data_IF_601881762136
#
_entry.id   IF_601881762136
#
_cell.length_a   1.000
_cell.length_b   1.000
_cell.length_c   1.000
_cell.angle_alpha   90.00
_cell.angle_beta   90.00
_cell.angle_gamma   90.00
#
_symmetry.space_group_name_H-M   'P 1'
#
loop_
_entity.id
_entity.type
_entity.pdbx_description
1 polymer ?
#
# COMPACT_ATOMS: atom_id res chain seq x y z
N UNK A 1 -5.46 20.91 -20.97
CA UNK A 1 -6.26 19.48 -20.67
C UNK A 1 -5.60 19.39 -18.99
N UNK A 2 -6.55 19.48 -18.21
CA UNK A 2 -6.71 19.41 -16.60
C UNK A 2 -5.99 18.42 -16.52
N UNK A 3 -5.07 17.91 -15.98
CA UNK A 3 -4.24 16.55 -15.63
C UNK A 3 -5.04 15.61 -14.69
N UNK A 4 -5.98 14.29 -15.36
CA UNK A 4 -6.66 13.77 -15.30
C UNK A 4 -6.03 13.16 -13.76
N UNK A 5 -7.21 13.09 -12.65
CA UNK A 5 -6.31 12.69 -11.06
C UNK A 5 -6.77 11.25 -10.44
N UNK A 6 -6.53 10.45 -10.19
CA UNK A 6 -6.00 9.20 -9.90
C UNK A 6 -6.70 9.74 -8.38
N UNK A 7 -7.97 8.40 -7.52
CA UNK A 7 -8.67 8.51 -6.87
C UNK A 7 -8.01 7.75 -5.48
N UNK A 8 -7.97 8.12 -4.72
CA UNK A 8 -6.64 7.23 -3.39
C UNK A 8 -8.06 7.13 -2.30
N UNK A 9 -8.56 6.05 -1.95
CA UNK A 9 -9.04 5.93 -0.54
C UNK A 9 -8.12 5.19 0.11
N UNK A 10 -8.23 5.90 1.39
CA UNK A 10 -7.30 5.41 2.68
C UNK A 10 -8.44 4.89 3.84
N UNK A 11 -7.55 3.73 4.27
CA UNK A 11 -8.08 2.89 5.87
C UNK A 11 -7.32 3.85 6.92
N UNK A 12 -7.38 3.60 7.40
CA UNK A 12 -7.10 4.74 9.09
C UNK A 12 -5.09 3.95 9.66
N UNK A 13 -5.31 2.66 9.09
CA UNK A 13 -4.43 1.70 9.46
C UNK A 13 -3.19 2.46 9.05
N UNK A 14 -3.40 3.69 7.35
CA UNK A 14 -2.22 4.31 6.55
C UNK A 14 -1.90 5.35 7.81
N UNK A 15 -3.14 5.94 8.12
CA UNK A 15 -2.15 6.91 8.78
C UNK A 15 -1.52 6.95 10.66
N UNK A 16 -2.27 5.30 11.17
CA UNK A 16 -1.31 5.12 12.51
C UNK A 16 -0.17 4.45 12.21
N UNK A 17 -0.30 3.74 11.23
CA UNK A 17 1.48 3.41 11.13
C UNK A 17 2.35 4.63 10.88
N UNK A 18 1.72 5.50 10.20
CA UNK A 18 2.93 6.87 9.93
C UNK A 18 3.23 7.39 11.18
N UNK A 19 2.07 7.64 12.10
CA UNK A 19 2.23 8.22 13.35
C UNK A 19 3.00 7.10 13.88
N UNK A 20 3.07 5.52 14.13
CA UNK A 20 4.05 4.96 14.62
C UNK A 20 5.34 5.07 14.63
N UNK A 21 5.87 4.77 13.65
CA UNK A 21 6.95 4.72 12.60
C UNK A 21 7.51 6.46 13.02
N UNK A 22 6.58 7.52 13.22
CA UNK A 22 6.63 8.67 13.23
C UNK A 22 7.46 9.41 11.99
N UNK A 23 6.83 9.75 11.06
CA UNK A 23 6.96 10.03 9.58
C UNK A 23 6.97 11.47 9.78
N UNK A 24 7.76 12.18 9.92
CA UNK A 24 7.99 13.77 10.07
C UNK A 24 7.39 14.53 8.85
N UNK A 25 6.72 14.91 9.24
CA UNK A 25 5.85 16.31 7.80
C UNK A 25 5.53 15.31 6.47
N UNK A 26 4.61 13.84 6.85
CA UNK A 26 3.98 13.22 5.84
C UNK A 26 2.84 13.69 5.01
N UNK A 27 2.07 14.60 5.62
CA UNK A 27 1.09 15.16 5.37
C UNK A 27 1.34 16.03 4.08
N UNK A 28 2.15 16.93 4.62
CA UNK A 28 3.04 18.06 3.37
C UNK A 28 3.34 17.60 2.29
N UNK A 29 4.14 16.15 2.68
CA UNK A 29 4.91 15.61 1.60
C UNK A 29 3.91 15.19 0.73
N UNK A 30 2.53 14.25 1.51
CA UNK A 30 1.51 13.77 0.87
C UNK A 30 0.73 14.52 -0.14
N UNK A 31 0.68 15.90 0.41
CA UNK A 31 -0.04 16.93 -0.59
C UNK A 31 0.83 17.42 -1.53
N UNK A 32 2.24 17.19 -1.74
CA UNK A 32 3.29 17.75 -2.57
C UNK A 32 2.82 16.41 -3.65
N UNK A 33 2.94 15.30 -2.92
CA UNK A 33 3.02 14.43 -4.49
C UNK A 33 1.73 13.79 -4.97
N UNK A 34 0.59 14.28 -4.02
CA UNK A 34 -0.72 14.64 -4.74
C UNK A 34 -1.05 15.79 -6.04
N UNK A 35 -0.55 16.58 -5.53
CA UNK A 35 -0.29 17.76 -6.68
C UNK A 35 0.34 17.84 -7.98
N UNK A 36 1.70 16.81 -7.87
CA UNK A 36 2.40 16.79 -8.48
C UNK A 36 1.67 15.30 -9.36
N UNK A 37 1.72 14.37 -9.62
CA UNK A 37 0.77 12.73 -9.09
C UNK A 37 -0.28 13.48 -10.00
N UNK A 38 -1.21 14.24 -9.68
CA UNK A 38 -2.42 14.21 -9.83
C UNK A 38 -3.33 13.24 -9.11
N UNK A 39 -3.46 13.17 -7.70
CA UNK A 39 -3.81 12.81 -6.73
C UNK A 39 -5.33 12.76 -5.88
N UNK A 40 -6.40 12.48 -5.47
CA UNK A 40 -7.12 12.77 -5.14
C UNK A 40 -7.19 11.65 -3.95
N UNK A 41 -7.52 12.40 -2.43
CA UNK A 41 -7.88 11.30 -1.44
C UNK A 41 -9.07 11.78 -0.57
N UNK A 42 -9.11 10.24 -0.46
CA UNK A 42 -10.58 9.86 0.16
C UNK A 42 -10.53 9.25 1.52
N UNK A 43 -11.44 9.19 2.59
CA UNK A 43 -11.80 8.25 3.67
C UNK A 43 -13.04 8.54 3.84
N UNK A 44 -13.36 7.73 4.54
CA UNK A 44 -14.75 7.66 5.53
C UNK A 44 -14.71 8.61 6.77
N UNK A 45 -15.75 9.25 6.94
CA UNK A 45 -15.76 9.88 8.36
C UNK A 45 -16.08 8.91 9.43
N UNK A 46 -16.48 7.71 9.42
CA UNK A 46 -16.22 6.44 10.61
C UNK A 46 -14.75 6.09 10.57
N UNK A 47 -14.13 5.94 9.61
CA UNK A 47 -12.73 5.44 9.44
C UNK A 47 -11.94 6.92 10.01
N UNK A 48 -12.17 7.59 9.51
CA UNK A 48 -11.53 9.09 10.09
C UNK A 48 -11.36 9.21 11.49
N UNK A 49 -12.21 8.79 12.08
CA UNK A 49 -12.26 9.18 13.62
C UNK A 49 -11.69 8.03 14.26
N UNK A 50 -11.32 6.56 13.38
CA UNK A 50 -10.30 6.05 14.69
C UNK A 50 -9.00 6.69 14.26
N UNK A 51 -8.51 7.14 13.58
CA UNK A 51 -7.29 7.90 14.09
C UNK A 51 -6.86 8.70 15.05
N UNK A 52 -5.98 7.61 15.90
CA UNK A 52 -6.03 8.65 17.17
C UNK A 52 -4.64 9.38 17.02
N UNK A 53 -4.68 10.74 17.25
CA UNK A 53 -3.74 11.66 16.93
C UNK A 53 -4.25 13.07 17.32
N UNK A 54 -3.05 13.73 17.45
CA UNK A 54 -3.26 15.21 17.93
C UNK A 54 -4.22 15.89 17.09
N UNK A 55 -4.90 17.41 17.75
CA UNK A 55 -5.78 18.19 16.95
C UNK A 55 -5.35 18.25 16.24
N UNK A 56 -4.10 19.18 15.69
CA UNK A 56 -3.52 19.58 15.10
C UNK A 56 -2.98 18.78 13.62
N UNK A 57 -2.46 17.45 14.16
CA UNK A 57 -2.52 16.68 13.05
C UNK A 57 -3.85 16.65 12.23
N UNK A 58 -4.99 16.26 12.64
CA UNK A 58 -6.15 15.69 12.04
C UNK A 58 -6.97 17.03 11.54
N UNK A 59 -6.42 18.27 12.03
CA UNK A 59 -7.02 19.28 11.11
C UNK A 59 -6.43 19.35 9.92
N UNK A 60 -5.17 19.35 9.68
CA UNK A 60 -3.83 19.36 8.62
C UNK A 60 -4.68 18.31 7.88
N UNK A 61 -4.98 16.81 8.55
CA UNK A 61 -5.52 15.77 7.05
C UNK A 61 -6.79 15.55 6.98
N UNK A 62 -7.41 16.70 7.36
CA UNK A 62 -8.95 17.12 6.74
C UNK A 62 -8.91 17.71 5.94
N UNK A 63 -7.47 18.66 5.69
CA UNK A 63 -7.66 19.62 4.60
C UNK A 63 -6.97 18.69 3.23
N UNK A 64 -6.25 17.60 3.78
CA UNK A 64 -5.73 17.11 2.46
C UNK A 64 -6.50 16.40 1.52
N UNK A 65 -7.57 15.39 2.79
CA UNK A 65 -8.75 14.39 2.21
C UNK A 65 -10.31 15.33 2.74
N UNK A 66 -10.87 14.51 1.66
CA UNK A 66 -12.19 14.55 1.13
C UNK A 66 -12.47 12.98 2.31
N UNK A 67 -13.32 13.89 2.94
CA UNK A 67 -13.49 12.79 4.21
C UNK A 67 -14.86 13.10 4.08
N UNK A 68 -15.56 11.89 3.43
CA UNK A 68 -16.76 11.51 3.17
C UNK A 68 -18.28 10.89 4.10
N UNK A 69 -19.27 11.13 4.35
CA UNK A 69 -20.32 10.49 5.31
C UNK A 69 -21.02 9.66 4.87
N UNK A 70 -21.10 8.63 4.73
CA UNK A 70 -21.41 7.48 4.16
C UNK A 70 -22.26 6.98 5.44
N UNK A 71 -23.75 7.25 4.90
CA UNK A 71 -24.74 6.77 5.49
C UNK A 71 -24.90 5.12 5.97
N UNK A 72 -26.04 4.70 6.92
CA UNK A 72 -26.28 3.10 7.53
C UNK A 72 -26.53 2.94 6.02
N UNK A 73 -28.01 3.19 5.31
CA UNK A 73 -28.58 2.47 3.95
C UNK A 73 -27.42 2.26 2.46
N UNK A 74 -26.56 3.12 2.54
CA UNK A 74 -25.05 3.27 1.58
C UNK A 74 -24.21 1.74 1.80
N UNK A 75 -24.04 1.53 3.16
CA UNK A 75 -23.13 0.08 3.65
C UNK A 75 -23.98 -1.13 3.55
N UNK A 76 -25.31 -1.26 3.99
CA UNK A 76 -26.03 -1.92 3.85
C UNK A 76 -26.67 -2.23 2.37
N UNK A 77 -26.05 -1.29 1.14
CA UNK A 77 -25.71 -1.77 -0.22
C UNK A 77 -25.02 -2.48 -0.82
N UNK A 78 -23.90 -2.28 0.26
CA UNK A 78 -22.46 -2.90 -0.19
C UNK A 78 -22.94 -4.04 0.40
N UNK A 79 -23.13 -4.45 2.01
CA UNK A 79 -23.97 -6.07 2.19
C UNK A 79 -24.56 -6.78 1.38
N UNK A 80 -25.50 -6.28 0.93
CA UNK A 80 -26.53 -6.97 0.04
C UNK A 80 -26.04 -7.46 -1.18
N UNK A 81 -24.82 -6.95 -1.87
CA UNK A 81 -24.02 -7.17 -2.77
C UNK A 81 -22.99 -8.40 -2.60
N UNK A 82 -22.32 -7.79 -1.11
CA UNK A 82 -21.72 -9.22 -0.74
C UNK A 82 -22.33 -10.46 -0.73
N UNK A 83 -23.69 -10.07 -0.22
CA UNK A 83 -24.33 -11.44 0.36
C UNK A 83 -24.55 -12.64 -1.33
N UNK A 84 -24.48 -12.01 -2.08
CA UNK A 84 -24.44 -13.22 -3.35
C UNK A 84 -23.09 -13.86 -3.24
N UNK A 85 -22.03 -13.76 -2.89
CA UNK A 85 -21.28 -14.37 -2.94
C UNK A 85 -20.67 -15.36 -1.75
N UNK A 86 -22.08 -15.39 -0.71
CA UNK A 86 -22.00 -16.05 0.51
C UNK A 86 -20.91 -16.15 1.22
N UNK A 87 -20.21 -14.63 1.80
CA UNK A 87 -18.80 -14.90 2.75
C UNK A 87 -19.42 -15.12 3.49
N UNK A 88 -18.48 -15.89 4.15
CA UNK A 88 -18.47 -16.36 5.82
C UNK A 88 -17.98 -15.54 6.91
N UNK A 89 -17.37 -14.32 6.60
CA UNK A 89 -16.95 -13.11 7.46
C UNK A 89 -16.38 -12.17 6.40
N UNK A 90 -17.90 -11.25 6.54
CA UNK A 90 -17.54 -10.44 5.89
C UNK A 90 -16.60 -9.28 6.56
N UNK A 91 -15.95 -7.72 6.05
CA UNK A 91 -15.51 -6.74 6.63
C UNK A 91 -16.35 -5.81 7.39
N UNK A 92 -16.02 -4.96 8.33
CA UNK A 92 -16.91 -4.40 9.16
C UNK A 92 -17.55 -3.34 8.56
N UNK A 93 -18.96 -2.71 9.30
CA UNK A 93 -19.12 -1.63 8.59
C UNK A 93 -17.98 -0.16 8.37
N UNK A 94 -17.52 0.09 9.19
CA UNK A 94 -16.38 0.83 9.04
C UNK A 94 -15.88 0.61 7.99
N UNK A 95 -14.99 -0.60 7.30
CA UNK A 95 -14.32 -0.64 6.69
C UNK A 95 -15.46 -1.20 4.91
N UNK A 96 -16.37 -1.20 5.47
CA UNK A 96 -17.72 -1.54 4.11
C UNK A 96 -17.69 0.22 3.64
N UNK A 97 -17.47 1.08 4.33
CA UNK A 97 -17.58 2.77 3.94
C UNK A 97 -16.58 3.10 2.99
N UNK A 98 -15.72 2.45 3.32
CA UNK A 98 -14.64 2.59 2.62
C UNK A 98 -14.46 1.60 1.24
N UNK A 99 -15.10 0.76 1.35
CA UNK A 99 -15.79 -0.16 -0.66
C UNK A 99 -16.84 0.63 -0.90
N UNK A 100 -17.71 1.70 -0.26
CA UNK A 100 -18.59 2.44 -0.72
C UNK A 100 -18.11 3.73 -1.76
N UNK A 101 -16.89 4.32 -0.38
CA UNK A 101 -16.50 5.22 -1.28
C UNK A 101 -16.04 5.07 -2.97
N UNK A 102 -14.78 3.82 -2.51
CA UNK A 102 -14.33 3.37 -4.05
C UNK A 102 -15.36 2.98 -5.05
N UNK A 103 -16.79 2.19 -4.59
CA UNK A 103 -17.45 1.82 -5.76
C UNK A 103 -18.06 3.61 -5.97
N UNK A 104 -18.40 4.07 -5.74
CA UNK A 104 -18.90 5.70 -6.04
C UNK A 104 -17.87 6.51 -7.17
N UNK A 105 -16.45 6.27 -6.63
CA UNK A 105 -15.28 6.34 -7.66
C UNK A 105 -15.29 6.03 -8.62
N UNK A 106 -15.72 4.87 -9.08
CA UNK A 106 -16.04 3.98 -10.31
C UNK A 106 -16.13 4.58 -11.27
N UNK A 107 -17.78 5.02 -10.92
CA UNK A 107 -18.47 5.82 -12.13
C UNK A 107 -18.85 7.08 -12.65
N UNK A 108 -18.01 7.59 -12.50
CA UNK A 108 -17.58 8.87 -13.40
C UNK A 108 -17.05 8.48 -14.74
N UNK A 109 -17.83 8.51 -16.07
CA UNK A 109 -17.16 8.56 -17.74
C UNK A 109 -15.50 8.98 -17.84
N UNK A 110 -14.71 8.42 -16.46
CA UNK A 110 -13.47 9.15 -16.95
C UNK A 110 -12.47 8.00 -16.71
N UNK A 111 -11.34 8.06 -17.17
CA UNK A 111 -10.40 6.90 -17.09
C UNK A 111 -9.49 7.22 -15.82
N UNK A 112 -10.06 8.06 -14.93
CA UNK A 112 -9.48 7.58 -13.48
C UNK A 112 -9.38 6.56 -13.10
N UNK A 113 -8.14 6.21 -12.19
CA UNK A 113 -7.50 4.98 -11.84
C UNK A 113 -8.34 5.04 -10.07
N UNK A 114 -9.12 3.94 -9.57
CA UNK A 114 -9.23 4.05 -8.02
C UNK A 114 -8.60 3.49 -7.39
N UNK A 115 -7.75 3.79 -5.97
CA UNK A 115 -6.78 3.13 -5.49
C UNK A 115 -7.72 2.99 -4.05
N UNK A 116 -7.52 1.86 -3.42
CA UNK A 116 -7.84 1.21 -2.29
C UNK A 116 -6.47 1.18 -1.52
N UNK A 117 -6.16 2.10 -0.71
CA UNK A 117 -5.23 1.70 -0.10
C UNK A 117 -5.22 1.16 2.08
N UNK A 118 -4.87 -0.41 1.55
CA UNK A 118 -5.39 -0.78 2.98
C UNK A 118 -4.12 -2.72 2.77
N UNK A 119 -3.77 -2.83 4.03
CA UNK A 119 -3.44 -4.14 4.28
C UNK A 119 -4.11 -5.19 5.06
N UNK A 120 -5.30 -5.08 5.38
CA UNK A 120 -6.47 -5.75 5.83
C UNK A 120 -7.34 -6.72 5.00
N UNK A 121 -7.02 -7.68 5.30
CA UNK A 121 -7.46 -9.38 4.13
C UNK A 121 -8.64 -9.50 4.48
N UNK A 122 -9.78 -9.03 4.63
CA UNK A 122 -10.67 -9.05 4.60
C UNK A 122 -11.77 -8.04 3.78
N UNK A 123 -11.02 -6.83 4.03
CA UNK A 123 -11.54 -5.67 3.16
C UNK A 123 -10.41 -5.70 1.63
N UNK A 124 -9.51 -6.21 1.94
CA UNK A 124 -9.07 -6.64 0.25
C UNK A 124 -9.60 -7.54 -0.08
N UNK A 125 -10.04 -8.62 0.06
CA UNK A 125 -10.96 -10.73 -0.23
C UNK A 125 -12.74 -9.69 -0.84
N UNK A 126 -12.88 -8.73 0.33
CA UNK A 126 -14.60 -8.20 -0.02
C UNK A 126 -14.38 -7.16 -1.59
N UNK A 127 -13.53 -6.29 -1.19
CA UNK A 127 -13.30 -5.29 -2.60
C UNK A 127 -13.16 -6.11 -3.82
N UNK A 128 -12.49 -7.27 -3.81
CA UNK A 128 -11.77 -7.54 -5.01
C UNK A 128 -12.94 -8.54 -5.62
N UNK A 129 -13.99 -9.26 -4.67
CA UNK A 129 -14.92 -10.26 -4.92
C UNK A 129 -16.23 -8.96 -6.00
N UNK A 130 -16.17 -7.85 -5.50
CA UNK A 130 -17.14 -7.67 -5.46
C UNK A 130 -16.75 -6.59 -6.96
N UNK A 131 -15.59 -5.94 -7.15
CA UNK A 131 -15.14 -5.52 -8.73
C UNK A 131 -14.07 -5.72 -8.73
N UNK A 132 -13.58 -6.40 -9.05
CA UNK A 132 -12.76 -7.23 -9.98
C UNK A 132 -11.89 -6.45 -10.84
N UNK A 133 -10.78 -5.81 -10.38
CA UNK A 133 -9.61 -4.83 -11.25
C UNK A 133 -10.02 -3.87 -10.90
N UNK A 134 -11.48 -3.48 -11.47
CA UNK A 134 -11.83 -2.01 -11.15
C UNK A 134 -11.64 -0.80 -10.19
N UNK A 135 -11.65 -1.36 -8.89
CA UNK A 135 -10.38 -0.81 -8.26
C UNK A 135 -9.29 -1.36 -8.02
N UNK A 136 -8.26 -1.07 -7.89
CA UNK A 136 -7.03 -1.43 -7.36
C UNK A 136 -6.35 -0.83 -5.90
N UNK A 137 -6.10 -2.74 -5.48
CA UNK A 137 -5.72 -2.18 -4.37
C UNK A 137 -4.25 -2.56 -4.05
N UNK A 138 -4.25 -1.17 -3.03
CA UNK A 138 -2.49 -1.18 -2.85
C UNK A 138 -2.47 -1.80 -1.17
N UNK A 139 -1.06 -2.13 -1.06
CA UNK A 139 -0.85 -2.41 0.60
C UNK A 139 -0.38 -0.97 0.62
N UNK A 140 0.07 -0.52 2.22
CA UNK A 140 0.40 0.37 2.59
C UNK A 140 1.54 0.70 1.88
N UNK A 141 2.54 -0.15 1.86
CA UNK A 141 3.88 -0.07 1.54
C UNK A 141 3.86 0.38 0.22
N UNK A 142 3.13 -0.56 -0.50
CA UNK A 142 3.34 -0.78 -2.04
C UNK A 142 2.71 0.85 -2.48
N UNK A 143 1.88 1.37 -1.98
CA UNK A 143 1.42 2.61 -2.19
C UNK A 143 2.60 3.93 -2.18
N UNK A 144 3.31 4.03 -0.64
CA UNK A 144 4.03 4.44 -0.55
C UNK A 144 5.35 4.08 -1.96
N UNK A 145 5.51 3.00 -1.97
CA UNK A 145 6.39 2.59 -3.17
C UNK A 145 6.19 3.30 -4.63
N UNK A 146 4.80 2.91 -4.80
CA UNK A 146 4.00 3.77 -6.15
C UNK A 146 4.94 5.20 -6.38
N UNK A 147 4.68 6.25 -5.04
CA UNK A 147 4.55 7.51 -5.27
C UNK A 147 5.98 7.75 -5.21
N UNK A 148 7.01 7.11 -4.67
CA UNK A 148 8.10 6.85 -4.69
C UNK A 148 9.28 6.66 -6.08
N UNK A 149 8.52 5.90 -7.00
CA UNK A 149 8.74 5.59 -8.24
C UNK A 149 8.37 6.61 -9.30
N UNK A 150 7.21 7.37 -9.02
CA UNK A 150 6.46 7.94 -10.25
C UNK A 150 6.46 9.43 -9.71
N UNK A 151 7.11 9.91 -8.59
CA UNK A 151 7.42 11.09 -8.37
C UNK A 151 8.79 11.48 -9.09
N UNK A 152 9.13 12.91 -9.41
CA UNK A 152 9.96 13.18 -10.68
C UNK A 152 11.00 13.70 -9.63
N UNK A 153 10.31 14.73 -8.15
CA UNK A 153 11.77 15.27 -7.82
C UNK A 153 12.35 14.63 -6.62
N UNK A 154 14.17 14.68 -7.25
CA UNK A 154 15.08 13.50 -6.23
C UNK A 154 14.52 13.83 -4.38
N UNK A 155 14.25 14.99 -4.11
CA UNK A 155 13.71 15.34 -2.62
C UNK A 155 12.34 14.34 -2.46
N UNK A 156 11.88 14.30 -3.16
CA UNK A 156 10.32 13.96 -2.67
C UNK A 156 10.38 12.00 -2.61
N UNK A 157 11.03 12.01 -3.88
CA UNK A 157 11.96 10.39 -4.39
C UNK A 157 12.73 10.04 -2.76
N UNK A 158 13.44 10.43 -2.50
CA UNK A 158 14.63 10.08 -1.21
C UNK A 158 13.55 9.91 0.07
N UNK A 159 12.62 11.00 0.09
CA UNK A 159 11.59 11.12 1.46
C UNK A 159 10.92 9.86 1.25
N UNK A 160 10.12 10.15 0.49
CA UNK A 160 9.33 8.19 0.03
C UNK A 160 9.66 7.03 0.36
N UNK A 161 11.10 7.00 -0.31
CA UNK A 161 11.99 5.83 -0.01
C UNK A 161 12.41 5.55 1.32
N UNK A 162 12.39 6.51 2.07
CA UNK A 162 12.68 6.56 3.85
C UNK A 162 11.89 5.85 3.89
N UNK A 163 10.14 6.42 4.01
CA UNK A 163 9.12 6.20 4.53
C UNK A 163 8.65 4.76 3.97
N UNK A 164 8.44 4.55 3.15
CA UNK A 164 8.22 2.95 2.41
C UNK A 164 9.47 1.73 3.29
N UNK A 165 10.17 2.68 3.24
CA UNK A 165 11.30 1.55 3.99
C UNK A 165 10.74 1.10 5.76
N UNK A 166 10.47 2.38 6.27
CA UNK A 166 10.38 1.95 7.41
C UNK A 166 8.92 1.56 8.33
N UNK A 167 7.82 2.00 6.72
CA UNK A 167 6.52 1.42 6.71
C UNK A 167 6.63 0.03 6.25
N UNK A 168 7.15 -0.91 6.03
CA UNK A 168 7.15 -1.89 5.57
C UNK A 168 8.24 -2.43 6.88
N UNK A 169 9.00 -2.35 7.39
CA UNK A 169 9.86 -2.77 8.86
C UNK A 169 8.72 -2.65 9.54
N UNK A 170 8.15 -1.70 9.74
CA UNK A 170 7.00 -1.77 10.66
C UNK A 170 5.87 -2.72 10.60
N UNK A 171 5.32 -2.63 9.42
CA UNK A 171 4.84 -3.85 9.31
C UNK A 171 5.01 -5.56 8.93
N UNK A 172 6.21 -5.81 8.53
CA UNK A 172 6.95 -6.73 9.22
C UNK A 172 6.87 -7.20 10.46
N UNK A 173 7.60 -6.48 11.20
CA UNK A 173 7.96 -6.97 12.71
C UNK A 173 6.18 -7.05 13.13
N UNK A 174 5.40 -6.35 12.96
CA UNK A 174 4.26 -6.16 13.91
C UNK A 174 3.45 -7.98 13.24
N UNK A 175 3.83 -8.19 11.90
CA UNK A 175 2.99 -9.52 11.31
C UNK A 175 4.24 -10.61 11.94
N UNK A 176 5.35 -10.55 12.23
CA UNK A 176 5.97 -11.41 12.93
C UNK A 176 5.63 -11.64 14.51
N UNK A 177 5.85 -10.67 15.11
CA UNK A 177 5.20 -10.75 16.75
C UNK A 177 3.58 -11.16 16.49
N UNK A 178 2.92 -11.11 15.31
CA UNK A 178 1.56 -11.60 15.91
C UNK A 178 1.52 -13.06 15.40
N UNK A 179 2.89 -13.82 14.51
CA UNK A 179 3.08 -15.05 13.38
C UNK A 179 2.22 -16.20 14.58
N UNK A 180 2.09 -16.41 15.67
CA UNK A 180 1.17 -17.12 16.49
C UNK A 180 -0.63 -16.78 16.15
N UNK A 181 -0.86 -15.85 15.82
CA UNK A 181 -2.27 -15.98 15.61
C UNK A 181 -2.96 -15.42 14.16
N UNK A 182 -1.86 -15.66 13.06
CA UNK A 182 -1.94 -15.30 11.48
C UNK A 182 -0.86 -15.66 10.85
N UNK A 183 -1.21 -16.42 9.81
CA UNK A 183 -1.00 -16.82 8.83
C UNK A 183 0.47 -15.61 8.33
N UNK A 184 1.67 -15.29 8.64
CA UNK A 184 2.23 -14.47 8.33
C UNK A 184 2.69 -14.86 7.10
N UNK A 185 3.33 -15.64 7.04
CA UNK A 185 4.37 -15.75 5.89
C UNK A 185 2.85 -15.70 4.23
N UNK A 186 1.93 -15.65 4.44
CA UNK A 186 1.05 -15.46 3.45
C UNK A 186 0.83 -14.23 3.10
N UNK A 187 1.18 -13.23 4.35
CA UNK A 187 0.51 -11.76 4.39
C UNK A 187 1.95 -10.80 3.79
N UNK A 188 2.82 -11.47 4.17
CA UNK A 188 4.78 -11.48 3.97
C UNK A 188 4.12 -11.50 2.20
N UNK A 189 4.21 -12.65 1.72
CA UNK A 189 4.06 -12.84 0.13
C UNK A 189 2.90 -12.09 -0.65
N UNK A 190 1.77 -11.70 0.33
CA UNK A 190 0.98 -10.69 -1.02
C UNK A 190 1.80 -9.22 -0.61
N UNK A 191 2.73 -9.05 0.27
CA UNK A 191 2.81 -7.60 0.41
C UNK A 191 4.18 -7.63 -0.62
N UNK A 192 4.95 -8.16 -0.93
CA UNK A 192 6.20 -8.81 -1.79
C UNK A 192 5.35 -8.87 -3.11
N UNK A 193 4.06 -9.22 -3.51
CA UNK A 193 3.22 -9.29 -4.72
C UNK A 193 2.91 -8.15 -5.17
N UNK A 194 2.05 -7.13 -3.90
CA UNK A 194 1.79 -5.69 -4.28
C UNK A 194 2.81 -4.88 -4.78
N UNK A 195 4.21 -4.90 -3.97
CA UNK A 195 5.47 -4.45 -4.24
C UNK A 195 5.66 -4.76 -5.58
N UNK A 196 5.76 -5.53 -6.30
CA UNK A 196 5.68 -6.31 -7.65
C UNK A 196 5.07 -5.93 -8.41
N UNK A 197 4.03 -5.83 -8.72
CA UNK A 197 3.15 -5.27 -9.50
C UNK A 197 3.57 -3.57 -9.53
N UNK A 198 3.89 -2.83 -8.29
CA UNK A 198 4.01 -1.01 -8.53
C UNK A 198 5.20 -0.95 -9.17
N UNK A 199 5.97 -2.09 -9.59
CA UNK A 199 7.24 -1.81 -9.95
C UNK A 199 6.78 -2.41 -11.39
N UNK A 200 6.16 -3.19 -11.73
CA UNK A 200 6.14 -4.06 -13.49
C UNK A 200 6.17 -2.71 -14.05
N UNK A 201 4.98 -1.48 -13.84
CA UNK A 201 4.50 -0.70 -14.81
C UNK A 201 5.99 0.58 -15.08
N UNK A 202 7.19 0.35 -14.39
CA UNK A 202 8.01 1.04 -13.94
C UNK A 202 9.33 0.50 -14.58
N UNK A 203 9.34 -0.85 -15.05
CA UNK A 203 10.15 -2.17 -15.36
C UNK A 203 9.83 -1.72 -17.04
N UNK A 204 8.90 -2.03 -17.43
CA UNK A 204 8.56 -1.31 -18.62
C UNK A 204 9.08 -0.23 -19.65
N UNK A 205 9.09 0.84 -18.69
CA UNK A 205 8.80 2.69 -18.76
C UNK A 205 10.40 2.89 -18.50
N UNK A 206 11.39 2.14 -18.33
CA UNK A 206 12.84 2.77 -17.93
C UNK A 206 13.73 1.99 -18.38
N UNK A 207 14.29 0.81 -19.05
CA UNK A 207 14.55 -0.16 -19.14
C UNK A 207 15.19 -0.23 -20.99
N UNK A 208 14.40 0.16 -21.91
CA UNK A 208 14.43 -0.23 -22.89
C UNK A 208 15.20 1.24 -23.64
N UNK A 209 15.38 2.25 -23.41
CA UNK A 209 15.53 3.77 -24.19
C UNK A 209 16.85 4.46 -23.75
N UNK A 210 17.32 3.79 -22.63
CA UNK A 210 18.61 5.38 -21.88
C UNK A 210 19.88 4.65 -22.01
N UNK A 211 20.38 3.26 -22.33
CA UNK A 211 21.53 3.14 -22.16
C UNK A 211 22.08 1.50 -23.16
N UNK A 212 21.69 1.03 -24.00
CA UNK A 212 22.04 0.93 -25.31
C UNK A 212 20.76 -0.03 -25.88
N UNK A 213 20.99 -0.05 -27.15
CA UNK A 213 19.64 -0.91 -27.89
C UNK A 213 20.56 -1.97 -28.57
N UNK A 214 21.55 -2.27 -28.52
CA UNK A 214 22.02 -3.69 -28.94
C UNK A 214 22.84 -4.76 -27.84
N UNK A 215 22.27 -4.22 -26.59
CA UNK A 215 22.90 -5.27 -25.85
C UNK A 215 21.93 -6.28 -25.21
N UNK A 216 21.47 -7.38 -25.77
CA UNK A 216 21.19 -8.71 -25.50
C UNK A 216 21.30 -8.68 -23.80
N UNK A 217 19.39 -8.39 -23.54
CA UNK A 217 19.24 -8.59 -21.73
C UNK A 217 19.81 -9.15 -20.60
N UNK A 218 20.34 -8.99 -19.51
CA UNK A 218 21.03 -9.75 -18.89
C UNK A 218 20.66 -9.28 -17.69
N UNK A 219 19.20 -10.29 -17.47
CA UNK A 219 19.15 -10.05 -15.73
C UNK A 219 20.03 -10.39 -14.71
N UNK A 220 20.21 -9.29 -14.01
CA UNK A 220 20.94 -9.35 -12.69
C UNK A 220 19.90 -9.35 -11.45
N UNK A 221 19.10 -10.26 -11.43
CA UNK A 221 18.87 -10.69 -10.13
C UNK A 221 19.60 -10.56 -8.91
N UNK A 222 18.63 -9.08 -8.20
CA UNK A 222 19.86 -8.90 -7.33
C UNK A 222 20.19 -10.04 -5.79
N UNK A 223 20.51 -11.17 -6.16
CA UNK A 223 20.86 -12.48 -5.60
C UNK A 223 22.44 -11.97 -5.30
N UNK A 224 23.14 -12.04 -6.68
CA UNK A 224 24.53 -11.44 -6.47
C UNK A 224 25.07 -10.96 -5.19
N UNK A 225 24.66 -9.88 -4.93
CA UNK A 225 25.15 -8.95 -3.84
C UNK A 225 24.89 -9.57 -2.23
N UNK A 226 24.08 -10.76 -2.05
CA UNK A 226 23.77 -10.67 -0.98
C UNK A 226 23.97 -12.46 -0.77
N UNK A 227 24.17 -12.99 -1.65
CA UNK A 227 24.45 -14.56 -1.78
C UNK A 227 24.91 -15.35 -0.66
N UNK A 228 25.77 -14.61 -0.21
CA UNK A 228 26.66 -15.00 1.50
C UNK A 228 25.99 -15.06 2.32
N UNK A 229 25.15 -14.18 2.55
CA UNK A 229 24.32 -14.15 3.66
C UNK A 229 23.04 -14.97 3.42
N UNK A 230 22.32 -15.26 2.61
CA UNK A 230 21.26 -16.19 1.88
C UNK A 230 22.25 -17.60 2.17
N UNK A 231 23.11 -17.54 1.55
CA UNK A 231 23.83 -18.90 2.38
C UNK A 231 23.71 -19.18 3.93
N UNK A 232 23.90 -18.38 4.41
CA UNK A 232 24.34 -18.21 6.16
C UNK A 232 23.10 -18.63 6.69
N UNK A 233 21.98 -17.65 6.07
CA UNK A 233 20.53 -17.61 6.42
C UNK A 233 19.79 -18.88 6.09
N UNK A 234 20.44 -20.12 5.29
CA UNK A 234 20.36 -21.47 4.47
C UNK A 234 20.67 -22.11 5.78
N UNK A 235 21.60 -22.37 6.45
CA UNK A 235 22.58 -22.84 6.67
C UNK A 235 22.08 -22.70 8.24
N UNK A 236 21.64 -21.56 8.78
CA UNK A 236 21.27 -21.23 9.93
C UNK A 236 19.67 -22.28 10.18
N UNK A 237 18.59 -22.46 9.06
CA UNK A 237 17.65 -22.21 9.10
C UNK A 237 17.84 -23.88 9.11
N UNK A 238 18.52 -24.79 8.42
CA UNK A 238 18.86 -26.34 8.10
C UNK A 238 19.45 -26.75 9.04
N UNK A 239 19.81 -26.10 10.23
CA UNK A 239 20.77 -26.42 11.71
C UNK A 239 21.67 -27.05 10.92
N UNK A 240 22.21 -26.15 9.86
CA UNK A 240 23.96 -26.53 10.02
C UNK A 240 25.14 -25.92 10.41
N UNK A 241 26.12 -26.56 11.42
CA UNK A 241 27.33 -25.45 11.59
C UNK A 241 27.12 -24.68 11.15
N UNK A 242 27.20 -23.07 11.55
CA UNK A 242 28.25 -22.20 11.18
C UNK A 242 29.39 -21.96 11.79
N UNK A 243 30.12 -21.26 10.83
CA UNK A 243 31.61 -21.02 11.29
C UNK A 243 31.68 -19.73 12.20
N UNK A 244 32.40 -19.14 13.12
CA UNK A 244 32.51 -18.35 13.77
C UNK A 244 32.52 -17.02 13.36
N UNK A 245 32.83 -16.65 11.88
CA UNK A 245 32.97 -16.15 10.83
C UNK A 245 31.57 -15.59 10.75
N UNK A 246 30.73 -16.56 10.19
CA UNK A 246 29.75 -16.78 9.57
C UNK A 246 28.47 -15.83 10.88
N UNK A 247 28.54 -16.54 11.87
CA UNK A 247 28.10 -15.99 13.07
C UNK A 247 28.39 -14.80 13.54
N UNK A 248 29.25 -13.72 13.32
CA UNK A 248 29.57 -12.43 13.12
C UNK A 248 29.31 -11.70 12.23
N UNK A 249 28.87 -11.91 11.35
CA UNK A 249 28.31 -10.94 10.18
C UNK A 249 26.78 -10.41 10.47
#
# INVERSE_FOLDING_TARGET
>A
MSKKKDRVVFDANFFICMLQIRARNILGNLEIAANELGYEFYISKVVFNEIKAPHTYLDKLRQILNVEEILPNQIEEVKNDLSKYKIRFPAQDPDLSLVYIAKNLINSEDLSTVHLVTDDFKLVKNTSMLYKGRINILSLSSFLLKIQRTTTTSKTRKYFKDIWRRSLNYTLSYMIERSKTYPAEQKITWLIEKAITVTEDSILSQDLELENPDAGMKFEIGASRYLEEITIAEKYISNQDLSKSEEEQ
#
